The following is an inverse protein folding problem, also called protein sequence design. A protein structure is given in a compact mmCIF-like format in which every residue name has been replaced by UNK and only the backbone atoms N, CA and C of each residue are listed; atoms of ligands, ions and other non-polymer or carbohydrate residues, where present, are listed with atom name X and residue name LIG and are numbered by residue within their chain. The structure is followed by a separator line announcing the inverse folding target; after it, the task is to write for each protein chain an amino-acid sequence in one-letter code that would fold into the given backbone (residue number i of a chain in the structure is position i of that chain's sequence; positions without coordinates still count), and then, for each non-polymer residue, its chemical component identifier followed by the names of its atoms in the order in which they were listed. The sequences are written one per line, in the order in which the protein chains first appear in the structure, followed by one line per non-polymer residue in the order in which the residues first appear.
data_IF_915894821596
#
_entry.id   IF_915894821596
#
_cell.length_a   1.000
_cell.length_b   1.000
_cell.length_c   1.000
_cell.angle_alpha   90.00
_cell.angle_beta   90.00
_cell.angle_gamma   90.00
#
_symmetry.space_group_name_H-M   'P 1'
#
loop_
_entity.id
_entity.type
_entity.pdbx_description
1 polymer ?
#
# COMPACT_ATOMS: atom_id res chain seq x y z
N UNK A 1 -33.78 -29.08 -2.52
CA UNK A 1 -32.99 -29.68 -1.48
C UNK A 1 -31.67 -29.75 -2.75
N UNK A 2 -30.12 -29.67 -1.53
CA UNK A 2 -29.80 -29.86 -2.31
C UNK A 2 -29.36 -30.85 -2.81
N UNK A 3 -28.61 -31.39 -4.09
CA UNK A 3 -27.76 -32.75 -4.64
C UNK A 3 -26.91 -32.37 -5.41
N UNK A 4 -26.12 -33.55 -5.79
CA UNK A 4 -24.51 -33.43 -6.50
C UNK A 4 -24.21 -32.67 -7.28
N UNK A 5 -25.61 -32.63 -8.23
CA UNK A 5 -25.53 -31.70 -9.54
C UNK A 5 -25.48 -30.10 -9.37
N UNK A 6 -26.38 -29.40 -8.37
CA UNK A 6 -26.33 -28.65 -7.84
C UNK A 6 -24.83 -27.96 -7.24
N UNK A 7 -24.09 -28.86 -6.22
CA UNK A 7 -22.97 -28.56 -5.73
C UNK A 7 -21.86 -28.48 -6.99
N UNK A 8 -21.70 -29.44 -7.93
CA UNK A 8 -20.95 -29.54 -8.94
C UNK A 8 -21.02 -28.17 -10.13
N UNK A 9 -22.34 -27.52 -10.14
CA UNK A 9 -22.64 -26.49 -11.03
C UNK A 9 -22.10 -25.34 -10.52
N UNK A 10 -21.94 -25.13 -9.20
CA UNK A 10 -22.13 -23.76 -8.43
C UNK A 10 -20.27 -23.72 -8.22
N UNK A 11 -19.97 -24.88 -7.66
CA UNK A 11 -18.37 -24.91 -7.57
C UNK A 11 -17.23 -25.23 -8.61
N UNK A 12 -17.44 -26.57 -9.81
CA UNK A 12 -16.54 -26.39 -11.44
C UNK A 12 -16.21 -25.02 -11.54
N UNK A 13 -17.09 -23.85 -11.88
CA UNK A 13 -16.22 -22.59 -12.07
C UNK A 13 -15.85 -21.31 -11.27
N UNK A 14 -15.99 -21.81 -9.56
CA UNK A 14 -15.16 -20.78 -8.63
C UNK A 14 -13.83 -20.56 -8.82
N UNK A 15 -13.26 -18.99 -9.02
CA UNK A 15 -11.79 -18.78 -9.17
C UNK A 15 -12.09 -18.40 -7.57
N UNK A 16 -10.54 -18.94 -6.87
CA UNK A 16 -10.36 -18.58 -5.50
C UNK A 16 -10.32 -17.02 -5.56
N UNK A 17 -10.20 -16.34 -4.31
CA UNK A 17 -10.22 -14.93 -4.11
C UNK A 17 -9.81 -14.57 -2.77
N UNK A 18 -9.72 -13.92 -2.21
CA UNK A 18 -9.11 -13.57 -0.65
C UNK A 18 -10.40 -13.45 -0.29
N UNK A 19 -10.67 -14.23 0.53
CA UNK A 19 -11.74 -14.27 1.30
C UNK A 19 -12.06 -12.99 2.73
N UNK A 20 -13.38 -12.07 2.56
CA UNK A 20 -13.66 -11.31 3.46
C UNK A 20 -13.21 -10.21 2.52
N UNK A 21 -12.33 -10.07 1.52
CA UNK A 21 -11.92 -8.29 0.69
C UNK A 21 -13.10 -7.66 0.41
N UNK A 22 -14.41 -7.97 0.17
CA UNK A 22 -15.56 -7.12 -0.29
C UNK A 22 -15.24 -6.85 1.24
N UNK A 23 -14.96 -6.80 2.56
CA UNK A 23 -15.11 -5.85 4.05
C UNK A 23 -13.46 -5.07 4.03
N UNK A 24 -12.42 -5.43 2.84
CA UNK A 24 -11.25 -4.33 2.63
C UNK A 24 -11.68 -3.09 1.58
N UNK A 25 -10.77 -1.92 2.57
CA UNK A 25 -10.85 -0.82 1.75
C UNK A 25 -9.88 -1.23 0.64
N UNK A 26 -9.90 -0.56 -0.63
CA UNK A 26 -9.05 -1.02 -1.71
C UNK A 26 -8.39 0.38 -1.96
N UNK A 27 -7.04 0.23 -2.08
CA UNK A 27 -6.60 1.67 -2.61
C UNK A 27 -5.28 1.24 -3.78
N UNK A 28 -4.78 2.01 -4.44
CA UNK A 28 -3.75 1.63 -5.16
C UNK A 28 -2.85 3.34 -4.80
N UNK A 29 -1.82 2.52 -5.18
CA UNK A 29 -0.65 3.76 -5.27
C UNK A 29 0.97 3.73 -6.56
N UNK A 30 1.23 4.53 -6.76
CA UNK A 30 2.39 4.29 -7.81
C UNK A 30 3.67 4.79 -7.33
N UNK A 31 4.93 4.08 -7.65
CA UNK A 31 5.97 4.40 -6.98
C UNK A 31 6.98 4.74 -8.29
N UNK A 32 6.91 6.27 -8.40
CA UNK A 32 7.55 6.81 -9.56
C UNK A 32 8.78 6.92 -9.28
N UNK A 33 9.33 6.22 -10.52
CA UNK A 33 11.23 5.74 -11.27
C UNK A 33 10.94 7.39 -11.71
N UNK A 34 12.26 8.26 -11.29
CA UNK A 34 12.69 9.80 -11.98
C UNK A 34 14.26 9.26 -12.87
N UNK A 35 14.22 9.69 -13.81
CA UNK A 35 15.80 9.43 -14.31
C UNK A 35 16.20 11.37 -13.94
N UNK A 36 17.17 11.51 -12.85
CA UNK A 36 18.14 12.48 -12.53
C UNK A 36 19.11 12.42 -12.52
N UNK A 37 20.28 13.36 -13.30
CA UNK A 37 21.72 13.16 -12.70
C UNK A 37 22.27 11.66 -13.63
N UNK A 38 21.29 10.69 -14.39
CA UNK A 38 22.10 9.56 -15.35
C UNK A 38 21.81 8.97 -13.95
N UNK A 39 21.10 8.89 -12.61
CA UNK A 39 20.81 7.49 -11.68
C UNK A 39 19.13 8.08 -11.98
N UNK A 40 18.42 7.06 -11.31
CA UNK A 40 16.91 6.69 -11.14
C UNK A 40 16.78 7.11 -9.61
N UNK A 41 16.28 7.99 -9.23
CA UNK A 41 15.47 8.06 -8.10
C UNK A 41 13.91 7.75 -7.92
N UNK A 42 13.78 7.09 -6.78
CA UNK A 42 12.47 7.32 -6.22
C UNK A 42 11.69 8.28 -5.65
N UNK A 43 10.58 9.04 -6.28
CA UNK A 43 9.73 10.01 -5.84
C UNK A 43 8.87 9.69 -4.06
N UNK A 44 8.82 10.64 -3.63
CA UNK A 44 8.02 10.49 -2.56
C UNK A 44 7.23 11.74 -2.37
N UNK A 45 6.38 11.93 -1.50
CA UNK A 45 5.55 13.09 -1.26
C UNK A 45 5.54 13.36 0.17
N UNK A 46 5.23 14.41 0.55
CA UNK A 46 5.23 14.87 2.20
C UNK A 46 3.32 15.02 2.00
N UNK A 47 2.81 14.39 2.89
CA UNK A 47 1.78 14.82 3.18
C UNK A 47 1.05 16.33 3.49
N UNK A 48 0.16 17.21 3.24
CA UNK A 48 0.30 18.48 4.30
C UNK A 48 -0.16 18.14 5.29
N UNK A 49 0.54 19.30 6.29
CA UNK A 49 0.09 19.23 7.87
C UNK A 49 -1.23 19.73 8.10
N UNK A 50 -2.44 20.20 7.01
CA UNK A 50 -3.52 20.56 7.32
C UNK A 50 -4.30 19.68 7.56
N UNK A 51 -4.00 18.13 6.92
CA UNK A 51 -4.77 17.00 6.69
C UNK A 51 -5.66 16.20 7.93
N UNK A 52 -6.35 16.11 8.04
CA UNK A 52 -7.45 15.09 9.16
C UNK A 52 -6.60 13.53 9.21
N UNK A 53 -6.13 13.10 8.34
CA UNK A 53 -5.72 11.77 8.25
C UNK A 53 -4.48 11.68 7.80
N UNK A 54 -3.68 11.65 8.73
CA UNK A 54 -1.83 10.95 8.78
C UNK A 54 -1.12 12.23 8.40
N UNK A 55 -1.40 13.32 8.35
CA UNK A 55 -0.47 14.93 8.20
C UNK A 55 0.82 14.48 8.03
N UNK A 56 1.60 15.35 7.40
CA UNK A 56 3.16 15.61 7.55
C UNK A 56 4.03 14.13 7.43
N UNK A 57 2.68 12.54 7.16
CA UNK A 57 2.91 11.36 6.76
C UNK A 57 4.34 11.48 5.02
N UNK A 58 5.17 10.62 5.19
CA UNK A 58 5.42 10.35 3.69
C UNK A 58 4.54 9.16 3.20
N UNK A 59 4.81 9.36 2.03
CA UNK A 59 3.29 8.43 0.93
C UNK A 59 3.93 8.38 -0.52
N UNK A 60 3.70 7.34 -1.01
CA UNK A 60 3.65 7.05 -2.62
C UNK A 60 2.64 8.07 -2.80
N UNK A 61 2.57 8.43 -4.12
CA UNK A 61 0.99 8.98 -4.67
C UNK A 61 0.58 8.33 -5.23
N UNK A 62 -1.48 8.21 -5.07
CA UNK A 62 -1.93 6.80 -4.32
C UNK A 62 -3.22 7.31 -3.42
N UNK A 63 -4.67 6.96 -3.62
CA UNK A 63 -5.37 6.85 -2.46
C UNK A 63 -6.05 5.56 -3.07
N UNK A 64 -7.79 5.69 -2.68
CA UNK A 64 -8.76 4.97 -2.55
C UNK A 64 -9.19 4.68 -4.18
N UNK A 65 -9.29 3.53 -4.00
CA UNK A 65 -10.00 2.98 -6.00
C UNK A 65 -11.71 3.15 -5.72
N UNK A 66 -12.15 4.06 -6.26
CA UNK A 66 -13.28 4.43 -6.96
C UNK A 66 -14.52 3.49 -7.36
N UNK A 67 -15.58 3.29 -7.21
CA UNK A 67 -16.59 2.73 -7.79
C UNK A 67 -16.78 2.85 -9.57
N UNK A 68 -16.36 0.95 -9.94
CA UNK A 68 -16.44 1.50 -11.41
C UNK A 68 -14.72 1.47 -11.97
N UNK A 69 -13.98 1.79 -11.08
CA UNK A 69 -12.53 1.88 -11.38
C UNK A 69 -11.25 0.83 -11.35
N UNK A 70 -10.88 0.51 -12.46
CA UNK A 70 -9.86 -0.23 -12.12
C UNK A 70 -8.22 0.16 -10.84
N UNK A 71 -7.75 -0.51 -10.69
CA UNK A 71 -6.67 -0.18 -9.36
C UNK A 71 -5.29 0.54 -10.20
N UNK A 72 -5.15 0.22 -11.49
CA UNK A 72 -4.59 1.40 -12.17
C UNK A 72 -4.66 2.10 -12.75
N UNK A 73 -6.22 2.60 -12.99
CA UNK A 73 -7.04 4.16 -13.17
C UNK A 73 -6.65 5.21 -12.01
N UNK A 74 -6.74 4.25 -11.17
CA UNK A 74 -6.67 4.83 -9.46
C UNK A 74 -5.07 5.64 -9.37
N UNK A 75 -4.60 4.79 -9.57
CA UNK A 75 -2.69 4.95 -9.50
C UNK A 75 -2.54 5.94 -10.15
N UNK A 76 -3.01 6.06 -11.19
CA UNK A 76 -2.72 7.25 -12.10
C UNK A 76 -4.02 8.32 -11.63
N UNK A 77 -4.87 8.42 -11.57
CA UNK A 77 -5.76 9.79 -11.23
C UNK A 77 -4.88 10.42 -10.01
N UNK A 78 -4.84 9.32 -9.07
CA UNK A 78 -4.56 10.04 -7.74
C UNK A 78 -3.07 10.90 -7.74
N UNK A 79 -2.05 10.23 -8.80
CA UNK A 79 -0.80 10.79 -9.14
C UNK A 79 -0.98 12.29 -9.88
N UNK A 80 -2.03 12.60 -11.13
CA UNK A 80 -2.72 13.24 -11.56
C UNK A 80 -3.10 13.98 -10.20
N UNK A 81 -3.92 14.11 -9.26
CA UNK A 81 -4.68 15.04 -8.54
C UNK A 81 -3.89 15.28 -7.88
N UNK A 82 -2.39 14.42 -6.79
CA UNK A 82 -1.89 14.66 -5.87
C UNK A 82 -0.77 15.65 -6.25
N UNK A 83 0.07 15.27 -7.50
CA UNK A 83 1.53 15.95 -8.20
C UNK A 83 1.22 16.36 -9.23
N UNK A 84 0.07 16.77 -9.98
CA UNK A 84 -0.08 17.79 -11.11
C UNK A 84 0.61 17.23 -12.36
N UNK A 85 0.97 15.99 -12.29
CA UNK A 85 1.82 15.13 -13.74
C UNK A 85 0.72 15.23 -14.87
N UNK A 86 0.95 15.11 -15.79
CA UNK A 86 0.15 14.86 -17.13
C UNK A 86 0.04 13.32 -17.37
N UNK A 87 -1.19 12.91 -17.63
CA UNK A 87 -1.18 11.19 -18.35
C UNK A 87 -0.05 10.92 -18.84
N UNK A 88 0.15 11.30 -19.83
CA UNK A 88 1.43 10.67 -20.79
C UNK A 88 2.90 10.76 -20.03
N UNK A 89 2.99 11.55 -18.96
CA UNK A 89 4.17 11.04 -18.44
C UNK A 89 4.61 10.33 -17.69
N UNK A 90 3.56 9.71 -16.89
CA UNK A 90 2.98 8.06 -16.10
C UNK A 90 3.45 6.99 -17.09
N UNK A 91 4.76 6.38 -16.89
CA UNK A 91 4.87 5.12 -17.59
C UNK A 91 4.82 4.10 -16.73
N UNK A 92 3.79 3.22 -16.11
CA UNK A 92 3.40 1.82 -15.79
C UNK A 92 4.38 0.63 -16.36
N UNK A 93 5.01 0.01 -15.29
CA UNK A 93 5.63 -0.78 -16.05
C UNK A 93 5.20 -2.33 -15.46
N UNK A 94 4.63 -2.29 -14.21
CA UNK A 94 3.88 -3.23 -13.80
C UNK A 94 3.13 -2.77 -12.09
N UNK A 95 2.18 -3.81 -11.82
CA UNK A 95 1.74 -3.60 -10.87
C UNK A 95 2.51 -5.05 -9.98
N UNK A 96 2.59 -4.27 -8.61
CA UNK A 96 3.63 -5.40 -7.59
C UNK A 96 2.85 -6.20 -7.00
N UNK A 97 3.37 -6.62 -6.09
CA UNK A 97 2.56 -7.91 -4.92
C UNK A 97 1.62 -6.89 -4.08
N UNK A 98 0.46 -7.53 -4.07
CA UNK A 98 -0.45 -6.88 -3.21
C UNK A 98 -0.43 -6.79 -1.75
N UNK A 99 -0.33 -5.72 -1.23
CA UNK A 99 -0.26 -5.52 0.26
C UNK A 99 -0.95 -5.28 1.26
N UNK A 100 -1.73 -7.05 1.90
CA UNK A 100 -2.46 -6.74 2.60
C UNK A 100 -2.30 -6.11 4.18
N UNK A 101 -3.25 -5.38 4.62
CA UNK A 101 -2.82 -4.85 6.26
C UNK A 101 -3.80 -5.33 7.20
N UNK A 102 -3.46 -5.47 8.29
CA UNK A 102 -4.29 -6.01 9.36
C UNK A 102 -5.11 -5.08 9.57
N UNK A 103 -5.47 -3.71 9.24
CA UNK A 103 -6.40 -2.78 9.25
C UNK A 103 -7.42 -2.86 8.11
N UNK A 104 -7.26 -3.81 7.09
CA UNK A 104 -8.27 -3.93 6.50
C UNK A 104 -8.50 -3.24 5.21
N UNK A 105 -6.84 -2.75 4.73
CA UNK A 105 -6.31 -2.93 3.04
C UNK A 105 -6.16 -3.59 2.27
N UNK A 106 -6.65 -3.51 1.25
CA UNK A 106 -5.65 -4.11 0.05
C UNK A 106 -4.87 -2.84 -1.01
N UNK A 107 -3.61 -2.97 -0.74
CA UNK A 107 -3.50 -1.93 -1.89
C UNK A 107 -3.04 -2.52 -3.18
N UNK A 108 -2.63 -2.13 -4.10
CA UNK A 108 -2.32 -2.20 -5.23
C UNK A 108 -1.10 -1.20 -5.76
N UNK A 109 0.21 -2.00 -5.86
CA UNK A 109 1.45 -0.92 -6.15
C UNK A 109 1.49 -1.23 -7.52
N UNK A 110 1.83 0.22 -8.10
CA UNK A 110 2.13 0.16 -9.01
C UNK A 110 3.94 0.65 -9.61
N UNK A 111 4.73 0.34 -10.01
CA UNK A 111 5.55 0.63 -10.50
C UNK A 111 5.98 1.14 -12.01
N UNK A 112 7.11 2.55 -12.07
CA UNK A 112 7.35 3.20 -13.24
C UNK A 112 7.68 4.07 -13.08
N UNK A 113 7.70 4.46 -14.36
CA UNK A 113 9.01 5.85 -14.58
C UNK A 113 8.10 6.88 -14.34
N UNK A 114 8.19 8.20 -14.21
CA UNK A 114 7.73 9.43 -14.47
C UNK A 114 8.70 10.48 -14.79
N UNK A 115 8.23 10.96 -16.14
CA UNK A 115 9.39 11.64 -17.16
C UNK A 115 8.57 13.54 -16.93
N UNK A 116 9.34 14.12 -17.25
CA UNK A 116 9.18 15.92 -17.18
C UNK A 116 8.10 16.30 -15.90
N UNK A 117 9.68 15.97 -14.83
CA UNK A 117 9.16 16.13 -13.44
C UNK A 117 9.26 17.92 -13.39
N UNK A 118 9.90 18.39 -14.21
CA UNK A 118 9.57 19.91 -14.03
C UNK A 118 8.03 20.77 -14.02
N UNK A 119 7.31 19.87 -14.55
CA UNK A 119 6.00 20.20 -15.16
C UNK A 119 4.84 20.10 -13.57
N UNK A 120 5.21 19.35 -12.87
CA UNK A 120 4.76 18.72 -11.50
C UNK A 120 4.04 20.03 -10.71
N UNK A 121 2.93 20.04 -10.66
CA UNK A 121 2.09 21.29 -9.99
C UNK A 121 1.39 20.68 -8.80
N UNK A 122 1.99 20.43 -7.41
CA UNK A 122 1.52 19.81 -6.37
C UNK A 122 -0.19 20.47 -6.00
N UNK A 123 -0.71 19.57 -5.67
CA UNK A 123 -1.98 19.98 -5.09
C UNK A 123 -1.91 20.18 -3.54
N UNK A 124 -1.24 21.58 -3.30
CA UNK A 124 -0.70 22.30 -1.60
C UNK A 124 -2.29 21.74 -0.55
N UNK A 125 -3.22 21.52 -1.15
CA UNK A 125 -4.39 21.33 0.19
C UNK A 125 -3.86 19.67 0.48
N UNK A 126 -3.13 18.89 -0.20
CA UNK A 126 -2.91 17.42 -0.05
C UNK A 126 -1.83 17.14 0.01
N UNK A 127 -0.74 17.90 -0.75
CA UNK A 127 0.73 17.62 -0.59
C UNK A 127 1.48 18.94 0.04
N UNK A 128 2.05 18.87 0.68
CA UNK A 128 3.25 19.84 1.29
C UNK A 128 4.82 20.18 0.02
N UNK A 129 5.07 18.85 -0.25
CA UNK A 129 6.18 18.83 -1.00
C UNK A 129 6.61 17.32 -1.62
N UNK A 130 7.41 17.56 -2.48
CA UNK A 130 7.87 15.82 -2.89
C UNK A 130 9.89 15.73 -2.92
N UNK A 131 9.91 15.25 -2.40
CA UNK A 131 11.65 14.97 -2.49
C UNK A 131 12.43 13.32 -3.20
N UNK A 132 12.65 13.26 -3.64
CA UNK A 132 13.53 11.84 -4.23
C UNK A 132 14.71 11.31 -3.35
N UNK A 133 14.66 10.07 -3.57
CA UNK A 133 15.94 9.18 -2.71
C UNK A 133 16.69 8.73 -3.96
N UNK A 134 17.55 8.98 -4.33
CA UNK A 134 18.56 7.50 -5.28
C UNK A 134 18.26 6.41 -5.00
N UNK A 135 18.03 5.31 -6.23
CA UNK A 135 17.74 4.11 -6.33
C UNK A 135 18.94 3.05 -5.14
N UNK A 136 20.10 3.37 -5.68
CA UNK A 136 21.20 2.79 -5.27
C UNK A 136 21.21 2.91 -3.80
N UNK A 137 21.14 4.37 -3.10
CA UNK A 137 20.92 4.33 -1.67
C UNK A 137 19.85 3.26 -1.16
N UNK A 138 18.77 2.84 -1.63
CA UNK A 138 17.82 2.60 -0.73
C UNK A 138 18.17 1.10 -0.67
N UNK A 139 18.88 0.82 -1.95
CA UNK A 139 19.46 -0.58 -2.19
C UNK A 139 20.64 -0.51 -1.03
N UNK A 140 21.54 0.51 -0.96
CA UNK A 140 22.79 0.02 0.20
C UNK A 140 22.45 -0.05 1.27
N UNK A 141 21.07 0.84 1.67
CA UNK A 141 20.95 1.12 3.06
C UNK A 141 19.46 0.31 3.62
N UNK A 142 19.95 -0.49 4.14
CA UNK A 142 18.31 -1.92 4.56
C UNK A 142 17.58 -0.86 5.37
N UNK A 143 16.65 -0.78 5.80
CA UNK A 143 15.53 -0.69 6.87
C UNK A 143 15.88 -0.88 8.33
N UNK A 144 15.46 -0.28 9.28
CA UNK A 144 15.44 -0.98 10.68
C UNK A 144 13.82 -1.60 10.55
N UNK A 145 14.23 -2.68 11.10
CA UNK A 145 13.00 -3.43 11.41
C UNK A 145 12.47 -3.88 13.18
N UNK A 146 11.15 -3.22 13.23
CA UNK A 146 10.58 -3.62 14.58
C UNK A 146 9.26 -4.36 14.34
N UNK A 147 8.84 -4.92 15.44
CA UNK A 147 7.30 -5.64 15.50
C UNK A 147 6.29 -4.76 15.94
N UNK A 148 5.24 -4.81 16.14
CA UNK A 148 3.97 -4.36 16.45
C UNK A 148 3.14 -5.93 17.18
N UNK A 149 3.14 -6.04 18.29
CA UNK A 149 2.00 -7.10 18.76
C UNK A 149 0.61 -6.91 17.93
N UNK A 150 -0.31 -7.79 17.12
CA UNK A 150 -1.74 -7.68 16.84
C UNK A 150 -1.91 -8.68 17.66
N UNK A 151 -3.23 -8.06 18.29
CA UNK A 151 -3.79 -8.82 19.47
C UNK A 151 -5.16 -8.66 18.49
N UNK A 152 -6.18 -9.83 19.22
CA UNK A 152 -8.07 -10.27 18.88
C UNK A 152 -8.26 -9.99 20.37
N UNK A 153 -9.36 -8.88 19.83
CA UNK A 153 -9.67 -8.23 21.18
C UNK A 153 -11.50 -8.38 21.08
N UNK A 154 -11.84 -9.68 21.70
CA UNK A 154 -12.94 -10.04 21.32
C UNK A 154 -13.93 -9.04 22.02
N UNK A 155 -15.20 -9.29 21.09
CA UNK A 155 -16.63 -8.28 21.17
C UNK A 155 -16.79 -8.92 22.27
N UNK A 156 -17.28 -8.02 23.38
CA UNK A 156 -18.43 -8.11 24.44
C UNK A 156 -19.53 -9.08 24.09
N UNK A 157 -19.82 -9.15 23.40
CA UNK A 157 -21.48 -9.87 23.43
C UNK A 157 -20.65 -11.56 22.58
N UNK A 158 -19.22 -11.57 22.65
CA UNK A 158 -19.20 -12.93 22.27
C UNK A 158 -20.17 -14.08 23.05
N UNK A 159 -20.13 -14.93 22.53
CA UNK A 159 -20.76 -16.02 22.90
C UNK A 159 -20.05 -17.04 23.95
N UNK A 160 -19.04 -16.86 24.52
CA UNK A 160 -17.97 -17.68 24.91
C UNK A 160 -18.27 -19.13 25.39
N UNK A 161 -19.68 -19.10 26.10
CA UNK A 161 -20.21 -20.56 26.18
C UNK A 161 -20.31 -21.61 24.83
N UNK A 162 -20.04 -21.04 23.68
CA UNK A 162 -20.08 -21.94 22.51
C UNK A 162 -18.44 -22.39 22.19
N UNK A 163 -17.31 -21.45 23.03
CA UNK A 163 -16.36 -21.80 22.39
C UNK A 163 -15.88 -22.50 23.54
N UNK A 164 -14.80 -24.18 23.04
CA UNK A 164 -14.00 -24.56 24.18
C UNK A 164 -13.37 -23.78 25.15
N UNK A 165 -13.35 -24.09 26.23
CA UNK A 165 -12.30 -22.98 27.28
C UNK A 165 -12.95 -21.50 27.85
N UNK A 166 -14.53 -21.58 27.10
CA UNK A 166 -15.13 -20.38 27.37
C UNK A 166 -14.59 -19.02 27.87
N UNK A 167 -14.49 -18.50 28.25
CA UNK A 167 -13.85 -17.21 28.71
C UNK A 167 -12.49 -17.16 29.13
N UNK A 168 -11.65 -18.41 29.06
CA UNK A 168 -10.36 -18.88 29.36
C UNK A 168 -9.74 -18.93 27.76
N UNK A 169 -10.47 -18.96 27.09
CA UNK A 169 -9.83 -19.07 25.59
C UNK A 169 -9.20 -18.03 25.26
N UNK A 170 -7.72 -18.50 25.03
CA UNK A 170 -6.83 -18.02 24.27
C UNK A 170 -6.68 -17.66 22.76
N UNK A 171 -7.03 -16.09 22.73
CA UNK A 171 -6.82 -15.56 20.88
C UNK A 171 -5.24 -15.38 21.24
N UNK A 172 -4.87 -15.87 20.01
CA UNK A 172 -3.30 -16.01 19.28
C UNK A 172 -3.16 -14.89 19.07
N UNK A 173 -1.90 -13.73 19.30
CA UNK A 173 -1.34 -12.95 19.03
C UNK A 173 -0.57 -12.89 17.68
N UNK A 174 -0.69 -12.24 16.85
CA UNK A 174 -0.07 -11.85 15.70
C UNK A 174 1.24 -10.79 16.19
N UNK A 175 2.30 -11.06 15.24
CA UNK A 175 3.29 -9.93 14.78
C UNK A 175 2.99 -9.54 13.46
N UNK A 176 3.33 -7.64 13.34
CA UNK A 176 2.91 -6.71 12.52
C UNK A 176 4.42 -6.34 12.39
N UNK A 177 5.07 -6.83 11.41
CA UNK A 177 6.48 -5.53 10.89
C UNK A 177 6.46 -4.38 10.95
N UNK A 178 7.23 -3.25 11.38
CA UNK A 178 7.25 -2.37 10.72
C UNK A 178 8.79 -1.85 10.12
N UNK A 179 8.76 -0.98 9.29
CA UNK A 179 9.91 -1.22 8.31
C UNK A 179 10.44 0.75 8.88
N UNK A 180 11.52 0.94 8.95
CA UNK A 180 11.98 2.23 8.31
C UNK A 180 13.04 2.67 7.94
N UNK A 181 13.26 3.16 6.61
CA UNK A 181 13.97 3.81 6.03
C UNK A 181 14.23 4.92 6.28
N UNK A 182 15.55 5.51 6.85
CA UNK A 182 16.05 6.84 6.60
C UNK A 182 16.84 7.43 5.51
N UNK A 183 16.31 8.86 5.11
CA UNK A 183 17.34 9.68 4.14
C UNK A 183 17.33 11.05 4.20
N UNK A 184 18.70 11.47 4.84
CA UNK A 184 18.63 13.20 5.35
C UNK A 184 18.12 12.97 6.48
N UNK A 185 16.78 14.10 6.54
CA UNK A 185 15.93 14.48 7.36
C UNK A 185 14.51 13.83 7.64
N UNK A 186 14.66 13.12 6.14
CA UNK A 186 13.19 12.32 6.06
C UNK A 186 13.56 11.14 6.72
N UNK A 187 11.98 10.07 7.22
CA UNK A 187 11.56 8.91 7.84
C UNK A 187 10.37 8.06 7.09
N UNK A 188 10.92 7.31 6.18
CA UNK A 188 9.81 6.41 5.54
C UNK A 188 9.78 5.36 6.09
N UNK A 189 8.25 4.94 6.71
CA UNK A 189 8.11 4.26 7.63
C UNK A 189 6.80 3.42 7.13
N UNK A 190 6.22 2.45 8.22
CA UNK A 190 4.78 1.99 7.85
C UNK A 190 4.48 1.41 6.68
N UNK A 191 3.41 1.94 6.53
CA UNK A 191 2.87 0.89 4.88
C UNK A 191 3.71 1.46 3.57
N UNK A 192 4.07 2.54 3.53
CA UNK A 192 4.73 3.03 2.83
C UNK A 192 6.67 2.09 2.83
N UNK A 193 7.02 2.15 3.72
CA UNK A 193 8.10 1.87 3.48
C UNK A 193 8.30 0.05 3.83
N UNK A 194 7.16 -0.50 3.68
CA UNK A 194 6.35 -1.90 3.43
C UNK A 194 6.16 -2.43 2.18
N UNK A 195 6.09 -1.42 1.07
CA UNK A 195 5.78 -1.21 -0.04
C UNK A 195 6.84 -1.14 -1.06
N UNK A 196 8.07 -0.02 -0.28
CA UNK A 196 9.26 0.09 -0.73
C UNK A 196 10.18 -1.03 -0.72
N UNK A 197 9.86 -1.76 0.66
CA UNK A 197 10.77 -3.03 0.60
C UNK A 197 10.54 -4.38 0.04
N UNK A 198 9.28 -4.26 -0.60
CA UNK A 198 9.21 -4.88 -1.04
C UNK A 198 9.61 -5.10 -3.03
N UNK A 199 9.61 -3.61 -3.09
CA UNK A 199 9.95 -2.74 -4.52
C UNK A 199 11.56 -2.89 -4.84
N UNK A 200 12.16 -3.46 -3.43
CA UNK A 200 13.39 -3.26 -3.46
C UNK A 200 13.94 -4.94 -3.74
N UNK A 201 12.91 -5.70 -3.23
CA UNK A 201 13.67 -7.23 -3.50
C UNK A 201 13.54 -7.40 -4.89
N UNK A 202 13.02 -7.39 -5.95
CA UNK A 202 13.01 -7.20 -7.06
C UNK A 202 14.59 -6.80 -7.74
N UNK A 203 16.00 -6.60 -6.86
CA UNK A 203 16.95 -6.27 -7.26
C UNK A 203 18.07 -6.82 -6.29
N UNK A 204 17.37 -7.72 -5.42
CA UNK A 204 18.69 -8.17 -4.23
C UNK A 204 19.13 -9.78 -5.22
N UNK A 205 19.93 -10.00 -5.26
CA UNK A 205 20.51 -11.08 -6.27
C UNK A 205 20.56 -12.55 -4.84
#
# INVERSE_FOLDING_TARGET
MFNRQKVLDRLTNHKPYINGSEYMRRAAVFIPMVRKDGEIHILFEVRASSLKHRPSEISFPGGGIEEGETPLQAAIRETQEEIGSYPEDIKIISELDLLITPVKYIIHPFVGYLDNIEHIKLNKDEVDHVFMVPLSYLLENQPKRYFNTVQVLPDQNLPFDLIPGEKNYKFENGKSQVLFYKYKDYVIWGITAKILYNFLEFFED
#
